data_IF_909411790055
#
_entry.id   IF_909411790055
#
_cell.length_a   1.000
_cell.length_b   1.000
_cell.length_c   1.000
_cell.angle_alpha   90.00
_cell.angle_beta   90.00
_cell.angle_gamma   90.00
#
_symmetry.space_group_name_H-M   'P 1'
#
loop_
_entity.id
_entity.type
_entity.pdbx_description
1 polymer ?
#
# COMPACT_ATOMS: atom_id res chain seq x y z
N UNK A 1 32.70 -24.01 29.88
CA UNK A 1 32.07 -23.53 28.77
C UNK A 1 30.84 -23.01 28.80
N UNK A 2 30.55 -21.87 28.96
CA UNK A 2 29.42 -21.37 28.95
C UNK A 2 29.12 -21.27 27.07
N UNK A 3 28.04 -22.23 26.75
CA UNK A 3 26.96 -21.72 25.24
C UNK A 3 26.67 -20.66 25.39
N UNK A 4 27.60 -19.88 23.96
CA UNK A 4 26.64 -18.30 23.71
C UNK A 4 25.19 -18.81 23.40
N UNK A 5 24.11 -18.08 24.25
CA UNK A 5 22.66 -18.22 23.66
C UNK A 5 22.73 -17.89 21.73
N UNK A 6 22.10 -18.81 21.51
CA UNK A 6 22.23 -19.04 20.34
C UNK A 6 21.15 -17.70 19.17
N UNK A 7 22.45 -17.02 19.18
CA UNK A 7 21.69 -15.43 18.58
C UNK A 7 21.10 -15.47 17.23
N UNK A 8 21.14 -16.05 16.45
CA UNK A 8 20.93 -16.89 15.13
C UNK A 8 19.52 -17.16 15.14
N UNK A 9 18.43 -17.70 16.01
CA UNK A 9 16.74 -17.94 16.18
C UNK A 9 16.05 -16.75 16.08
N UNK A 10 16.31 -15.84 17.09
CA UNK A 10 16.00 -14.89 16.97
C UNK A 10 15.51 -13.87 15.44
N UNK A 11 17.18 -13.34 15.35
CA UNK A 11 16.94 -12.75 13.74
C UNK A 11 16.18 -13.95 12.42
N UNK A 12 16.91 -15.00 12.53
CA UNK A 12 15.95 -15.96 11.70
C UNK A 12 14.70 -15.72 11.95
N UNK A 13 13.80 -15.73 13.08
CA UNK A 13 12.31 -15.41 12.88
C UNK A 13 12.00 -13.91 12.15
N UNK A 14 13.10 -13.07 13.24
CA UNK A 14 12.98 -11.30 12.52
C UNK A 14 12.70 -11.14 10.92
N UNK A 15 13.58 -12.16 10.27
CA UNK A 15 13.69 -12.10 8.84
C UNK A 15 12.80 -12.36 7.99
N UNK A 16 12.14 -13.91 8.85
CA UNK A 16 11.37 -14.64 8.22
C UNK A 16 9.43 -13.34 8.12
N UNK A 17 9.66 -12.75 9.16
CA UNK A 17 8.43 -11.72 9.71
C UNK A 17 8.80 -10.76 8.83
N UNK A 18 9.71 -10.21 8.50
CA UNK A 18 9.95 -9.33 7.12
C UNK A 18 9.52 -9.58 6.44
N UNK A 19 9.62 -10.95 5.54
CA UNK A 19 9.89 -11.44 4.52
C UNK A 19 8.55 -10.85 3.60
N UNK A 20 7.26 -11.26 4.04
CA UNK A 20 6.15 -10.58 3.21
C UNK A 20 5.86 -9.58 3.44
N UNK A 21 5.91 -8.02 4.61
CA UNK A 21 5.86 -7.41 3.93
C UNK A 21 6.81 -6.58 2.89
N UNK A 22 8.24 -6.95 3.03
CA UNK A 22 8.52 -5.89 1.90
C UNK A 22 8.70 -6.50 0.73
N UNK A 23 8.29 -8.26 0.27
CA UNK A 23 7.51 -8.50 -1.02
C UNK A 23 6.35 -7.84 -1.05
N UNK A 24 5.43 -7.69 -0.75
CA UNK A 24 3.98 -6.77 -0.45
C UNK A 24 4.58 -4.95 -0.88
N UNK A 25 5.81 -4.48 -0.47
CA UNK A 25 6.19 -3.14 -0.27
C UNK A 25 6.91 -3.26 -2.35
N UNK A 26 7.52 -4.00 -2.80
CA UNK A 26 8.49 -4.42 -3.96
C UNK A 26 7.20 -4.87 -4.78
N UNK A 27 5.81 -5.41 -4.81
CA UNK A 27 5.00 -5.33 -5.72
C UNK A 27 4.21 -4.04 -5.73
N UNK A 28 4.04 -3.53 -4.53
CA UNK A 28 4.10 -2.22 -4.69
C UNK A 28 4.20 -0.78 -5.75
N UNK A 29 5.81 -0.84 -5.25
CA UNK A 29 7.15 -0.59 -6.36
C UNK A 29 6.79 -0.67 -8.03
N UNK A 30 6.75 -2.09 -7.95
CA UNK A 30 6.57 -2.60 -9.53
C UNK A 30 5.11 -2.21 -10.19
N UNK A 31 4.06 -1.97 -9.10
CA UNK A 31 3.22 -1.64 -9.94
C UNK A 31 3.22 -0.01 -9.79
N UNK A 32 3.86 0.90 -9.18
CA UNK A 32 4.18 2.50 -9.93
C UNK A 32 4.90 2.54 -11.12
N UNK A 33 5.77 1.57 -11.25
CA UNK A 33 6.67 1.61 -12.18
C UNK A 33 5.76 1.26 -13.46
N UNK A 34 5.08 0.40 -13.56
CA UNK A 34 4.28 -0.15 -14.46
C UNK A 34 3.14 1.40 -14.53
N UNK A 35 1.93 1.98 -13.65
CA UNK A 35 1.58 3.07 -13.98
C UNK A 35 2.30 4.16 -14.71
N UNK A 36 3.44 4.51 -13.94
CA UNK A 36 4.78 5.52 -14.52
C UNK A 36 4.76 5.28 -16.02
N UNK A 37 5.31 3.74 -16.41
CA UNK A 37 5.35 3.70 -17.57
C UNK A 37 4.21 3.91 -18.83
N UNK A 38 2.90 3.51 -18.45
CA UNK A 38 1.75 3.86 -18.64
C UNK A 38 1.24 5.52 -19.43
N UNK A 39 1.41 6.28 -18.36
CA UNK A 39 1.66 7.51 -18.16
C UNK A 39 2.38 8.21 -19.14
N UNK A 40 3.59 8.10 -18.81
CA UNK A 40 4.79 8.53 -19.75
C UNK A 40 4.51 8.08 -21.19
N UNK A 41 3.72 7.12 -21.60
CA UNK A 41 3.31 6.77 -23.21
C UNK A 41 2.34 7.54 -23.46
N UNK A 42 1.00 7.63 -22.52
CA UNK A 42 -0.09 9.01 -22.99
C UNK A 42 0.90 10.08 -23.39
N UNK A 43 1.60 10.57 -22.36
CA UNK A 43 2.28 11.93 -22.97
C UNK A 43 2.82 12.07 -24.24
N UNK A 44 3.38 10.58 -24.80
CA UNK A 44 4.18 10.25 -25.56
C UNK A 44 2.83 10.46 -26.81
N UNK A 45 2.09 9.75 -26.38
CA UNK A 45 0.68 10.14 -28.32
C UNK A 45 0.33 11.23 -27.99
N UNK A 46 0.06 12.47 -26.69
CA UNK A 46 -0.60 12.99 -27.01
C UNK A 46 0.37 14.06 -27.63
N UNK A 47 1.75 14.48 -27.42
CA UNK A 47 2.33 15.04 -27.90
C UNK A 47 2.79 14.60 -29.78
N UNK A 48 2.60 13.58 -29.60
CA UNK A 48 2.94 13.00 -31.33
C UNK A 48 1.62 13.38 -32.20
N UNK A 49 0.75 13.82 -31.34
CA UNK A 49 -1.02 13.60 -31.98
C UNK A 49 -0.89 15.51 -32.83
N UNK A 50 -0.56 16.20 -31.57
CA UNK A 50 0.15 17.67 -31.84
C UNK A 50 0.72 17.86 -32.56
N UNK A 51 2.37 17.21 -33.13
CA UNK A 51 2.81 17.47 -33.64
C UNK A 51 2.53 17.29 -35.23
N UNK A 52 1.60 16.07 -35.25
CA UNK A 52 1.28 15.48 -36.57
C UNK A 52 0.02 16.77 -37.26
N UNK A 53 -0.78 17.39 -36.19
CA UNK A 53 -2.07 18.21 -36.34
C UNK A 53 -0.92 19.60 -36.75
N UNK A 54 0.36 19.98 -36.11
CA UNK A 54 1.27 21.40 -36.67
C UNK A 54 1.51 20.62 -38.06
N UNK A 55 1.93 19.62 -38.08
CA UNK A 55 2.59 19.39 -39.51
C UNK A 55 1.51 19.58 -40.60
N UNK A 56 0.35 18.53 -40.22
CA UNK A 56 -0.24 19.04 -41.31
C UNK A 56 -1.01 20.51 -41.68
N UNK A 57 -1.01 21.25 -40.39
CA UNK A 57 -1.45 23.06 -40.53
C UNK A 57 -0.25 23.73 -41.68
N UNK A 58 0.92 23.35 -41.52
CA UNK A 58 2.25 23.88 -42.15
C UNK A 58 2.44 23.01 -43.29
N UNK A 59 2.09 21.88 -43.71
CA UNK A 59 2.00 21.80 -44.89
C UNK A 59 1.11 21.69 -46.07
N UNK A 60 -0.50 22.28 -45.45
CA UNK A 60 -1.43 22.60 -46.25
C UNK A 60 -1.47 23.41 -46.79
N UNK A 61 -1.55 23.75 -48.13
CA UNK A 61 -1.87 24.13 -49.24
C UNK A 61 -3.13 24.58 -49.49
N UNK A 62 -4.02 23.31 -49.19
CA UNK A 62 -5.41 22.75 -49.71
C UNK A 62 -5.98 22.62 -48.32
N UNK A 63 -6.88 22.82 -48.11
CA UNK A 63 -8.11 22.37 -47.11
C UNK A 63 -8.40 20.53 -47.55
N UNK A 64 -8.44 19.72 -48.21
CA UNK A 64 -8.77 18.59 -48.39
C UNK A 64 -7.81 18.05 -47.99
N UNK A 65 -6.33 18.44 -48.50
CA UNK A 65 -5.34 17.80 -47.53
C UNK A 65 -5.09 17.58 -46.28
N UNK A 66 -5.52 18.96 -45.77
CA UNK A 66 -5.33 19.28 -44.41
C UNK A 66 -6.34 18.36 -43.75
N UNK A 67 -8.00 18.46 -44.12
CA UNK A 67 -8.54 17.49 -43.35
C UNK A 67 -8.14 15.95 -43.35
N UNK A 68 -7.76 15.65 -44.29
CA UNK A 68 -7.33 14.35 -44.42
C UNK A 68 -6.29 13.68 -43.82
N UNK A 69 -5.09 14.75 -43.58
CA UNK A 69 -3.75 14.62 -42.59
C UNK A 69 -4.74 14.28 -41.53
N UNK A 70 -5.63 15.22 -41.00
CA UNK A 70 -6.25 15.62 -39.40
C UNK A 70 -6.85 14.08 -39.14
N UNK A 71 -7.34 13.48 -40.08
CA UNK A 71 -8.39 12.45 -39.89
C UNK A 71 -7.37 11.11 -39.48
N UNK A 72 -5.94 11.23 -40.18
CA UNK A 72 -4.96 10.29 -40.18
C UNK A 72 -4.47 10.16 -38.86
N UNK A 73 -4.26 11.45 -38.15
CA UNK A 73 -3.90 12.14 -37.29
C UNK A 73 -4.87 11.54 -35.78
N UNK A 74 -5.69 11.81 -35.98
CA UNK A 74 -7.08 11.58 -35.16
C UNK A 74 -7.08 9.63 -34.84
N UNK A 75 -7.24 8.66 -36.14
CA UNK A 75 -7.12 7.55 -36.02
C UNK A 75 -5.51 7.11 -35.52
N UNK A 76 -4.64 7.38 -35.18
CA UNK A 76 -3.42 7.19 -35.09
C UNK A 76 -3.60 7.37 -32.89
N UNK A 77 -4.17 8.50 -32.96
CA UNK A 77 -4.31 8.89 -31.47
C UNK A 77 -5.10 7.62 -30.83
N UNK A 78 -6.20 7.41 -31.88
CA UNK A 78 -7.41 6.67 -31.02
C UNK A 78 -7.06 5.48 -30.78
N UNK A 79 -6.17 5.26 -31.86
CA UNK A 79 -5.48 3.30 -31.90
C UNK A 79 -4.57 3.47 -30.75
N UNK A 80 -3.80 4.49 -30.68
CA UNK A 80 -2.71 4.76 -29.14
C UNK A 80 -3.50 4.73 -28.08
N UNK A 81 -4.43 5.14 -27.86
CA UNK A 81 -5.50 5.44 -26.87
C UNK A 81 -5.77 4.10 -26.63
N UNK A 82 -6.78 3.66 -27.42
CA UNK A 82 -7.00 1.99 -27.21
C UNK A 82 -6.02 0.86 -26.57
N UNK A 83 -5.00 1.05 -27.58
CA UNK A 83 -3.54 0.44 -27.11
C UNK A 83 -3.36 0.85 -25.49
N UNK A 84 -3.08 1.74 -24.83
CA UNK A 84 -3.20 1.97 -23.69
C UNK A 84 -3.95 1.44 -22.65
N UNK A 85 -5.30 1.81 -22.78
CA UNK A 85 -6.05 1.23 -22.11
C UNK A 85 -6.22 -0.14 -22.13
N UNK A 86 -5.86 -1.02 -22.97
CA UNK A 86 -6.08 -2.42 -23.25
C UNK A 86 -5.00 -3.01 -22.14
N UNK A 87 -3.59 -2.47 -22.17
CA UNK A 87 -2.51 -2.59 -21.63
C UNK A 87 -2.77 -2.30 -19.78
N UNK A 88 -4.01 -0.95 -19.55
CA UNK A 88 -3.50 -0.80 -18.25
C UNK A 88 -4.57 -1.75 -18.08
N UNK A 89 -5.51 -1.96 -18.38
CA UNK A 89 -6.59 -3.29 -18.38
C UNK A 89 -6.01 -4.28 -17.71
N UNK A 90 -5.05 -5.29 -18.70
CA UNK A 90 -4.11 -6.01 -18.27
C UNK A 90 -3.89 -5.90 -17.33
N UNK A 91 -2.39 -4.87 -16.98
CA UNK A 91 -1.33 -4.71 -16.13
C UNK A 91 -2.40 -4.84 -14.53
N UNK A 92 -3.47 -4.08 -14.85
CA UNK A 92 -4.21 -3.94 -13.48
C UNK A 92 -4.97 -5.21 -12.91
N UNK A 93 -5.50 -6.05 -14.20
CA UNK A 93 -6.30 -7.42 -13.18
C UNK A 93 -4.97 -8.41 -13.21
N UNK A 94 -3.69 -8.32 -13.63
CA UNK A 94 -2.72 -9.07 -12.92
C UNK A 94 -2.11 -8.70 -11.81
N UNK A 95 -1.96 -7.52 -11.96
CA UNK A 95 -1.65 -6.76 -10.18
C UNK A 95 -2.79 -6.57 -9.01
N UNK A 96 -3.92 -6.97 -9.63
CA UNK A 96 -4.68 -7.48 -8.35
C UNK A 96 -5.09 -8.68 -7.72
N UNK A 97 -4.41 -9.28 -8.67
CA UNK A 97 -4.36 -10.92 -8.46
C UNK A 97 -3.22 -11.20 -7.67
N UNK A 98 -2.52 -10.61 -7.90
CA UNK A 98 -0.60 -10.86 -6.63
C UNK A 98 -0.48 -9.88 -5.87
N UNK A 99 -1.58 -8.95 -5.73
CA UNK A 99 -2.35 -8.44 -4.44
C UNK A 99 -2.85 -8.97 -3.25
N UNK A 100 -4.00 -9.66 -3.98
CA UNK A 100 -5.03 -10.34 -3.25
C UNK A 100 -4.11 -11.90 -2.66
N UNK A 101 -3.12 -12.10 -3.39
CA UNK A 101 -2.54 -13.90 -3.20
C UNK A 101 -1.70 -12.84 -1.92
N UNK A 102 -0.76 -12.07 -2.07
CA UNK A 102 0.32 -11.85 -1.36
C UNK A 102 -0.44 -11.26 -0.26
N UNK A 103 -1.55 -10.35 0.00
CA UNK A 103 -2.26 -9.64 1.06
C UNK A 103 -2.84 -11.16 2.04
N UNK A 104 -3.63 -12.14 1.29
CA UNK A 104 -4.23 -13.55 1.74
C UNK A 104 -2.67 -14.70 2.64
N UNK A 105 -1.49 -14.74 1.89
CA UNK A 105 -0.51 -14.85 1.96
C UNK A 105 -0.17 -14.48 3.10
N UNK A 106 -0.29 -13.00 3.61
CA UNK A 106 0.36 -12.15 4.79
C UNK A 106 -0.17 -12.26 5.74
N UNK A 107 -2.20 -12.50 5.40
CA UNK A 107 -3.14 -12.62 6.66
C UNK A 107 -2.88 -13.59 7.45
N UNK A 108 -2.31 -14.49 6.55
CA UNK A 108 -2.40 -16.53 7.03
C UNK A 108 -1.36 -16.54 8.29
N UNK A 109 0.07 -15.71 7.17
CA UNK A 109 1.71 -15.88 8.38
C UNK A 109 1.27 -14.90 9.42
N UNK A 110 0.58 -13.83 9.46
CA UNK A 110 0.19 -12.53 10.46
C UNK A 110 -0.49 -13.48 11.81
N UNK A 111 -2.02 -14.49 11.13
CA UNK A 111 -2.65 -15.31 12.09
C UNK A 111 -2.22 -16.55 12.15
N UNK A 112 -1.03 -17.03 11.82
CA UNK A 112 -0.37 -18.08 12.32
C UNK A 112 0.64 -17.78 13.96
N UNK A 113 1.14 -16.18 13.48
CA UNK A 113 2.67 -16.16 14.02
C UNK A 113 1.98 -15.30 15.25
N UNK A 114 1.11 -14.38 15.26
CA UNK A 114 0.42 -13.88 16.45
C UNK A 114 -1.13 -14.74 17.38
N UNK A 115 -1.98 -15.04 16.50
CA UNK A 115 -2.78 -15.77 17.09
C UNK A 115 -2.67 -17.01 17.37
N UNK A 116 -2.10 -18.09 16.83
CA UNK A 116 -2.27 -19.54 17.47
C UNK A 116 -1.54 -19.29 18.49
N UNK A 117 -0.45 -18.56 18.48
CA UNK A 117 0.35 -18.58 20.52
C UNK A 117 -0.42 -18.27 21.57
N UNK A 118 -1.54 -17.61 21.13
CA UNK A 118 -2.11 -16.33 22.05
C UNK A 118 -3.48 -17.49 22.38
N UNK A 119 -4.05 -18.42 21.36
CA UNK A 119 -4.74 -19.34 21.69
C UNK A 119 -4.64 -20.88 22.92
N UNK A 120 -3.24 -20.90 23.20
CA UNK A 120 -2.44 -21.64 23.61
C UNK A 120 -2.21 -21.38 24.87
N UNK A 121 -2.79 -20.01 25.52
CA UNK A 121 -2.39 -19.62 26.95
C UNK A 121 -4.02 -19.81 27.60
N UNK A 122 -3.43 -20.49 28.86
CA UNK A 122 -4.55 -20.97 29.20
C UNK A 122 -5.54 -19.89 30.16
N UNK A 123 -6.36 -19.46 30.18
CA UNK A 123 -7.50 -18.33 30.04
C UNK A 123 -7.97 -17.15 29.16
N UNK A 124 -7.89 -17.66 27.83
CA UNK A 124 -8.30 -17.28 26.79
C UNK A 124 -9.97 -17.70 25.96
N UNK A 125 -10.78 -17.74 27.14
CA UNK A 125 -11.89 -18.44 26.56
C UNK A 125 -12.74 -17.77 25.74
N UNK A 126 -12.33 -16.11 25.56
CA UNK A 126 -13.27 -15.55 24.52
C UNK A 126 -12.49 -15.45 23.38
N UNK A 127 -13.11 -16.42 22.09
CA UNK A 127 -12.92 -16.64 20.95
C UNK A 127 -12.46 -15.06 20.48
N UNK A 128 -11.09 -14.23 20.06
CA UNK A 128 -10.85 -13.30 19.82
C UNK A 128 -11.36 -13.66 18.09
N UNK A 129 -12.60 -13.18 17.95
CA UNK A 129 -13.63 -14.18 16.45
C UNK A 129 -13.38 -13.33 15.14
N UNK A 130 -11.96 -12.05 15.46
CA UNK A 130 -11.77 -11.49 14.34
C UNK A 130 -10.66 -10.52 14.65
N UNK A 131 -9.22 -10.31 13.64
CA UNK A 131 -8.77 -9.28 13.90
C UNK A 131 -8.97 -7.43 14.19
N UNK A 132 -10.48 -7.70 13.99
CA UNK A 132 -10.98 -6.15 14.12
C UNK A 132 -11.25 -5.82 15.62
N UNK A 133 -12.09 -7.52 16.27
CA UNK A 133 -12.44 -7.43 17.53
C UNK A 133 -11.42 -7.06 18.25
N UNK A 134 -10.02 -8.05 18.11
CA UNK A 134 -8.54 -7.66 18.58
C UNK A 134 -8.52 -6.22 18.78
N UNK A 135 -7.95 -5.51 17.55
CA UNK A 135 -7.88 -4.46 17.51
C UNK A 135 -8.99 -3.29 18.19
N UNK A 136 -9.91 -3.61 18.55
CA UNK A 136 -10.72 -2.46 19.47
C UNK A 136 -10.50 -2.94 20.78
N UNK A 137 -9.94 -4.33 21.58
CA UNK A 137 -10.03 -4.20 22.45
C UNK A 137 -8.58 -3.84 23.13
N UNK A 138 -7.43 -4.01 22.41
CA UNK A 138 -6.40 -3.00 22.73
C UNK A 138 -6.63 -1.44 22.53
N UNK A 139 -7.89 -1.02 21.62
CA UNK A 139 -7.72 0.53 21.55
C UNK A 139 -8.71 0.65 22.85
N UNK A 140 -9.23 -0.06 23.88
CA UNK A 140 -10.43 0.01 24.44
C UNK A 140 -9.47 0.49 25.85
N UNK A 141 -8.32 -0.54 26.09
CA UNK A 141 -7.40 -0.60 27.12
C UNK A 141 -6.42 0.47 27.02
N UNK A 142 -6.13 0.78 25.59
CA UNK A 142 -5.00 2.10 25.50
C UNK A 142 -5.89 3.16 25.66
N UNK A 143 -7.13 3.61 25.70
CA UNK A 143 -7.95 4.58 26.40
C UNK A 143 -8.47 4.62 27.71
N UNK A 144 -8.38 3.52 28.05
CA UNK A 144 -8.78 3.22 29.75
C UNK A 144 -7.47 3.40 30.70
N UNK A 145 -5.91 2.98 30.12
CA UNK A 145 -5.12 3.45 30.72
C UNK A 145 -4.98 5.24 30.38
N UNK A 146 -5.01 5.88 29.69
CA UNK A 146 -5.17 7.80 29.76
C UNK A 146 -6.31 8.33 30.39
N UNK A 147 -7.50 7.32 30.62
CA UNK A 147 -8.42 7.73 31.98
C UNK A 147 -8.13 7.67 33.46
N UNK A 148 -7.57 6.35 33.45
CA UNK A 148 -7.04 6.08 34.81
C UNK A 148 -5.65 6.81 35.24
N UNK A 149 -4.87 7.71 34.52
CA UNK A 149 -4.10 9.21 35.24
C UNK A 149 -4.62 9.62 36.26
N UNK A 150 -4.45 9.75 37.35
CA UNK A 150 -5.21 10.53 38.97
C UNK A 150 -4.08 11.97 38.50
N UNK A 151 -4.34 13.24 37.95
CA UNK A 151 -3.99 14.32 38.65
C UNK A 151 -3.95 14.54 40.05
N UNK A 152 -2.78 13.85 41.01
CA UNK A 152 -2.27 14.62 42.11
C UNK A 152 -1.64 15.85 42.54
N UNK A 153 -2.44 16.64 42.04
CA UNK A 153 -1.76 18.01 42.37
C UNK A 153 -1.80 18.28 44.29
N UNK A 154 -0.17 17.75 45.13
CA UNK A 154 0.21 18.11 46.01
C UNK A 154 0.19 19.22 46.34
N UNK A 155 -0.61 19.62 47.33
CA UNK A 155 -0.02 21.32 48.18
C UNK A 155 -0.09 20.82 49.63
N UNK A 156 1.52 21.23 49.79
CA UNK A 156 1.73 21.18 51.64
C UNK A 156 1.03 21.50 52.37
N UNK A 157 0.17 22.07 53.11
CA UNK A 157 -0.45 22.55 54.22
C UNK A 157 0.85 22.23 55.84
N UNK A 158 1.45 23.49 55.44
CA UNK A 158 2.41 24.04 56.99
C UNK A 158 1.46 23.67 58.03
N UNK A 159 1.15 22.78 58.86
CA UNK A 159 0.69 22.75 60.15
C UNK A 159 1.92 23.46 61.10
N UNK A 160 1.74 24.69 61.61
CA UNK A 160 3.01 24.70 62.52
C UNK A 160 1.93 25.13 64.01
N UNK A 161 2.90 24.52 64.90
CA UNK A 161 2.49 23.58 66.40
C UNK A 161 2.29 24.77 67.38
N UNK A 162 1.48 24.56 67.98
CA UNK A 162 2.03 25.83 69.38
C UNK A 162 2.97 25.70 70.39
N UNK A 163 3.30 26.74 71.11
CA UNK A 163 3.90 27.17 72.33
C UNK A 163 2.69 28.01 73.07
#
# INVERSE_FOLDING_TARGET
MNRLPDFAAPLEICQAELAEPIRLTELAEDWRRDLNALESRSIRRDRDAIRRVEAALAQSGDSYAFTSALQAAMRAYANETLSIWGDAALNTAQRQAELIDELTRLSGAWRLFWFAPLQKLPGAEAPLGSFSAWLRACQDEMLSVVRSTPTQSRTPAHTAMGA
#
